data_IF_330647423541
#
_entry.id   IF_330647423541
#
_cell.length_a   1.000
_cell.length_b   1.000
_cell.length_c   1.000
_cell.angle_alpha   90.00
_cell.angle_beta   90.00
_cell.angle_gamma   90.00
#
_symmetry.space_group_name_H-M   'P 1'
#
loop_
_entity.id
_entity.type
_entity.pdbx_description
1 polymer ?
#
# COMPACT_ATOMS: atom_id res chain seq x y z
N UNK A 1 -88.92 -24.05 24.36
CA UNK A 1 -89.44 -22.81 23.92
C UNK A 1 -88.50 -22.05 24.11
N UNK A 2 -87.73 -21.40 23.01
CA UNK A 2 -86.75 -20.30 23.18
C UNK A 2 -86.76 -19.92 21.71
N UNK A 3 -86.90 -18.94 21.55
CA UNK A 3 -86.72 -17.38 20.12
C UNK A 3 -85.27 -17.56 19.40
N UNK A 4 -84.81 -18.15 18.74
CA UNK A 4 -83.62 -18.02 17.99
C UNK A 4 -83.80 -16.39 17.30
N UNK A 5 -83.22 -15.38 17.24
CA UNK A 5 -83.19 -14.12 16.27
C UNK A 5 -81.41 -14.32 15.84
N UNK A 6 -81.42 -14.46 14.63
CA UNK A 6 -80.16 -14.27 13.75
C UNK A 6 -80.30 -12.80 13.01
N UNK A 7 -78.85 -12.05 13.18
CA UNK A 7 -78.33 -10.47 12.79
C UNK A 7 -77.22 -11.44 11.46
N UNK A 8 -77.70 -10.14 10.29
CA UNK A 8 -76.56 -10.67 9.42
C UNK A 8 -75.10 -9.54 9.72
N UNK A 9 -74.09 -10.26 10.06
CA UNK A 9 -73.16 -9.30 9.92
C UNK A 9 -71.77 -9.02 9.03
N UNK A 10 -71.40 -7.62 8.52
CA UNK A 10 -70.94 -6.89 8.00
C UNK A 10 -69.37 -7.60 7.48
N UNK A 11 -69.66 -7.77 6.51
CA UNK A 11 -67.91 -8.28 6.07
C UNK A 11 -67.35 -7.15 5.27
N UNK A 12 -66.24 -7.09 6.44
CA UNK A 12 -65.10 -5.97 6.50
C UNK A 12 -63.82 -6.86 6.27
N UNK A 13 -63.49 -6.33 4.50
CA UNK A 13 -62.24 -7.11 3.80
C UNK A 13 -60.71 -6.30 4.43
N UNK A 14 -60.69 -6.73 5.24
CA UNK A 14 -58.67 -6.76 5.61
C UNK A 14 -57.95 -6.99 4.47
N UNK A 15 -57.94 -5.97 4.15
CA UNK A 15 -56.26 -5.30 2.99
C UNK A 15 -55.26 -6.06 3.86
N UNK A 16 -54.89 -7.24 2.94
CA UNK A 16 -53.72 -7.47 3.33
C UNK A 16 -52.55 -6.60 3.20
N UNK A 17 -52.37 -5.17 3.88
CA UNK A 17 -50.42 -4.32 3.96
C UNK A 17 -49.23 -5.60 3.40
N UNK A 18 -49.34 -5.47 1.94
CA UNK A 18 -47.92 -6.40 1.19
C UNK A 18 -46.80 -5.64 2.19
N UNK A 19 -46.57 -6.72 3.48
CA UNK A 19 -44.69 -6.26 4.12
C UNK A 19 -44.21 -6.94 3.22
N UNK A 20 -43.28 -6.12 2.24
CA UNK A 20 -42.41 -6.54 1.65
C UNK A 20 -41.13 -6.18 2.06
N UNK A 21 -40.71 -7.20 3.50
CA UNK A 21 -39.65 -6.33 4.30
C UNK A 21 -38.38 -6.99 2.75
N UNK A 22 -38.14 -6.18 2.81
CA UNK A 22 -36.72 -6.07 1.39
C UNK A 22 -35.49 -6.69 2.43
N UNK A 23 -35.53 -7.89 2.06
CA UNK A 23 -34.22 -8.99 2.87
C UNK A 23 -33.01 -8.24 2.40
N UNK A 24 -32.82 -7.77 3.68
CA UNK A 24 -30.87 -6.89 3.25
C UNK A 24 -30.15 -7.26 2.50
N UNK A 25 -30.41 -7.17 1.20
CA UNK A 25 -29.13 -8.28 0.81
C UNK A 25 -27.23 -7.97 1.47
N UNK A 26 -27.01 -9.28 1.98
CA UNK A 26 -25.33 -8.99 2.91
C UNK A 26 -24.71 -8.36 2.30
N UNK A 27 -24.14 -7.52 2.86
CA UNK A 27 -23.37 -6.50 2.49
C UNK A 27 -22.28 -7.44 1.45
N UNK A 28 -21.67 -7.19 0.51
CA UNK A 28 -20.36 -7.47 -0.24
C UNK A 28 -19.17 -6.94 0.12
N UNK A 29 -18.47 -8.35 0.20
CA UNK A 29 -16.77 -8.52 0.61
C UNK A 29 -15.73 -7.93 -0.06
N UNK A 30 -15.30 -7.02 0.44
CA UNK A 30 -14.23 -6.27 -0.53
C UNK A 30 -12.71 -7.12 0.97
N UNK A 31 -12.08 -7.60 -0.40
CA UNK A 31 -11.11 -8.11 0.67
C UNK A 31 -9.39 -7.18 0.34
N UNK A 32 -9.22 -6.43 1.24
CA UNK A 32 -7.89 -5.35 1.01
C UNK A 32 -6.77 -6.10 1.61
N UNK A 33 -5.68 -6.19 1.08
CA UNK A 33 -4.16 -6.51 1.53
C UNK A 33 -2.92 -5.40 1.48
N UNK A 34 -2.54 -5.16 2.56
CA UNK A 34 -1.20 -4.34 2.94
C UNK A 34 -0.74 -4.98 4.16
N UNK A 35 0.65 -3.44 4.09
CA UNK A 35 1.72 -4.30 4.94
C UNK A 35 1.52 -3.90 6.45
N UNK A 36 2.35 -5.11 7.63
CA UNK A 36 1.82 -4.20 8.56
C UNK A 36 2.61 -3.86 9.34
N UNK A 37 3.17 -2.52 8.88
CA UNK A 37 3.38 -0.81 9.05
C UNK A 37 2.49 0.39 9.17
N UNK A 38 3.88 0.71 10.39
CA UNK A 38 2.54 2.14 10.51
C UNK A 38 1.99 3.06 9.86
N UNK A 39 2.56 2.92 8.49
CA UNK A 39 1.95 4.15 7.64
C UNK A 39 0.93 2.96 7.14
N UNK A 40 0.66 2.02 6.46
CA UNK A 40 0.20 1.25 5.96
C UNK A 40 -1.54 1.29 7.02
N UNK A 41 -1.17 1.18 8.74
CA UNK A 41 -2.12 1.03 9.52
C UNK A 41 -2.95 2.05 9.63
N UNK A 42 -1.63 3.39 9.65
CA UNK A 42 -2.70 4.63 9.88
C UNK A 42 -3.12 4.78 8.88
N UNK A 43 -2.91 4.68 7.36
CA UNK A 43 -3.66 4.81 6.07
C UNK A 43 -5.19 4.05 5.88
N UNK A 44 -5.06 3.10 6.70
CA UNK A 44 -6.20 2.19 6.63
C UNK A 44 -7.08 2.24 8.05
N UNK A 45 -6.58 2.85 8.61
CA UNK A 45 -7.68 3.12 9.97
C UNK A 45 -8.84 3.60 10.23
N UNK A 46 -9.36 4.30 8.97
CA UNK A 46 -10.92 4.34 9.16
C UNK A 46 -11.97 2.98 8.23
N UNK A 47 -11.29 2.42 7.52
CA UNK A 47 -12.15 1.35 6.74
C UNK A 47 -11.53 0.29 8.34
N UNK A 48 -10.28 0.11 8.44
CA UNK A 48 -10.35 -1.37 9.81
C UNK A 48 -10.92 -1.18 10.80
N UNK A 49 -11.38 0.14 11.10
CA UNK A 49 -12.33 0.65 12.42
C UNK A 49 -13.77 0.65 12.30
N UNK A 50 -13.71 0.50 10.76
CA UNK A 50 -15.15 1.31 10.77
C UNK A 50 -15.57 2.58 11.07
N UNK A 51 -14.76 3.36 11.12
CA UNK A 51 -14.97 4.69 11.30
C UNK A 51 -15.66 5.19 10.13
N UNK A 52 -15.22 4.61 8.87
CA UNK A 52 -15.50 4.67 7.20
C UNK A 52 -16.16 3.50 6.83
N UNK A 53 -17.52 3.80 6.60
CA UNK A 53 -18.33 2.71 5.98
C UNK A 53 -18.76 3.11 4.83
N UNK A 54 -18.91 1.94 3.83
CA UNK A 54 -19.87 2.20 2.78
C UNK A 54 -20.82 1.34 2.70
N UNK A 55 -22.03 1.50 2.44
CA UNK A 55 -23.87 0.96 2.68
C UNK A 55 -23.46 -0.07 1.22
N UNK A 56 -23.77 -1.44 1.64
CA UNK A 56 -23.52 -2.19 1.23
C UNK A 56 -22.59 -3.04 0.36
N UNK A 57 -21.12 -2.42 1.73
CA UNK A 57 -19.80 -3.08 1.31
C UNK A 57 -19.16 -3.26 2.93
N UNK A 58 -18.84 -4.24 3.05
CA UNK A 58 -17.86 -4.89 3.71
C UNK A 58 -16.21 -5.35 3.26
N UNK A 59 -15.56 -4.40 4.50
CA UNK A 59 -13.60 -4.40 4.12
C UNK A 59 -13.08 -5.49 4.91
N UNK A 60 -12.74 -6.72 4.70
CA UNK A 60 -11.47 -7.43 5.89
C UNK A 60 -10.17 -7.10 4.88
N UNK A 61 -9.21 -7.37 5.86
CA UNK A 61 -7.65 -6.66 5.84
C UNK A 61 -7.38 -7.78 6.15
N UNK A 62 -5.96 -8.17 5.39
CA UNK A 62 -4.79 -9.51 4.96
C UNK A 62 -3.68 -8.53 5.24
N UNK A 63 -2.67 -8.72 6.42
CA UNK A 63 -1.08 -8.29 6.43
C UNK A 63 -0.07 -9.21 6.27
N UNK A 64 0.81 -8.71 5.09
CA UNK A 64 1.75 -9.31 4.39
C UNK A 64 2.85 -8.70 4.23
N UNK A 65 4.02 -8.92 3.89
CA UNK A 65 4.76 -8.17 3.41
C UNK A 65 5.06 -7.66 2.30
N UNK A 66 5.24 -6.45 1.82
CA UNK A 66 4.87 -6.16 0.34
C UNK A 66 5.77 -7.19 -0.59
N UNK A 67 6.35 -7.42 -0.47
CA UNK A 67 7.14 -8.66 -1.49
C UNK A 67 6.41 -9.60 -1.91
N UNK A 68 5.68 -10.17 -0.76
CA UNK A 68 4.87 -11.34 -0.80
C UNK A 68 3.16 -10.75 -1.69
N UNK A 69 2.67 -9.79 -1.16
CA UNK A 69 2.05 -8.84 -2.13
C UNK A 69 1.89 -8.71 -3.30
N UNK A 70 3.42 -8.34 -3.83
CA UNK A 70 3.43 -8.04 -5.25
C UNK A 70 3.78 -9.87 -6.10
N UNK A 71 4.14 -10.85 -5.35
CA UNK A 71 4.31 -11.93 -5.38
C UNK A 71 2.67 -12.47 -5.89
N UNK A 72 1.67 -12.51 -5.05
CA UNK A 72 0.25 -12.94 -4.79
C UNK A 72 -0.62 -12.08 -6.13
N UNK A 73 0.17 -10.95 -6.12
CA UNK A 73 -0.39 -9.78 -6.80
C UNK A 73 -0.68 -10.56 -8.51
N UNK A 74 0.82 -11.36 -8.72
CA UNK A 74 1.14 -12.35 -9.84
C UNK A 74 0.54 -13.25 -10.30
N UNK A 75 0.00 -13.69 -8.76
CA UNK A 75 -0.64 -15.20 -9.87
C UNK A 75 -1.57 -15.29 -10.08
N UNK A 76 -2.15 -14.66 -11.03
CA UNK A 76 -3.10 -14.54 -11.92
C UNK A 76 -4.44 -14.67 -11.33
N UNK A 77 -4.92 -15.60 -10.24
CA UNK A 77 -6.23 -15.54 -9.96
C UNK A 77 -6.87 -13.97 -8.77
N UNK A 78 -5.84 -13.44 -8.49
CA UNK A 78 -5.75 -11.96 -8.18
C UNK A 78 -6.25 -12.01 -6.52
N UNK A 79 -5.40 -12.26 -5.84
CA UNK A 79 -5.69 -12.54 -4.35
C UNK A 79 -6.52 -12.05 -3.45
N UNK A 80 -6.67 -10.94 -4.04
CA UNK A 80 -7.45 -9.69 -3.19
C UNK A 80 -8.10 -8.67 -4.17
N UNK A 81 -9.04 -7.91 -3.63
CA UNK A 81 -9.75 -6.74 -4.67
C UNK A 81 -9.14 -5.80 -4.37
N UNK A 82 -8.27 -5.42 -3.51
CA UNK A 82 -7.34 -4.24 -3.33
C UNK A 82 -6.10 -4.61 -2.50
N UNK A 83 -5.33 -4.83 -3.24
CA UNK A 83 -3.69 -5.21 -2.79
C UNK A 83 -2.21 -4.08 -2.68
N UNK A 84 -1.73 -3.62 -1.86
CA UNK A 84 -0.61 -2.78 -2.36
C UNK A 84 0.35 -2.97 -2.77
N UNK A 85 1.25 -2.55 -3.37
CA UNK A 85 1.88 -3.20 -4.36
C UNK A 85 3.76 -2.26 -4.53
N UNK A 86 4.63 -2.43 -4.75
CA UNK A 86 5.38 -1.82 -4.94
C UNK A 86 5.62 -1.62 -6.54
N UNK A 87 5.61 -0.13 -7.19
CA UNK A 87 5.37 0.24 -8.66
C UNK A 87 6.60 -0.54 -9.36
N UNK A 88 7.60 -1.06 -8.99
CA UNK A 88 7.95 -2.23 -9.99
C UNK A 88 7.21 -3.97 -10.29
N UNK A 89 6.33 -3.95 -9.21
CA UNK A 89 5.74 -5.09 -9.82
C UNK A 89 4.28 -4.44 -10.61
N UNK A 90 4.25 -3.62 -10.78
CA UNK A 90 2.71 -3.48 -11.67
C UNK A 90 2.51 -3.47 -12.91
N UNK A 91 3.88 -3.28 -13.57
CA UNK A 91 3.76 -3.55 -15.33
C UNK A 91 3.18 -5.55 -15.29
N UNK A 92 3.69 -6.18 -14.55
CA UNK A 92 3.68 -7.29 -14.14
C UNK A 92 1.71 -8.01 -13.91
N UNK A 93 1.38 -7.00 -13.32
CA UNK A 93 -0.19 -7.35 -13.05
C UNK A 93 -1.16 -6.15 -13.64
N UNK A 94 -0.74 -5.29 -14.43
CA UNK A 94 -1.83 -4.34 -14.97
C UNK A 94 -2.82 -4.60 -16.17
N UNK A 95 -2.79 -5.82 -16.60
CA UNK A 95 -4.24 -6.29 -17.08
C UNK A 95 -5.18 -6.95 -16.03
N UNK A 96 -5.15 -6.61 -14.90
CA UNK A 96 -5.66 -7.63 -13.68
C UNK A 96 -5.88 -6.51 -12.77
N UNK A 97 -5.44 -5.57 -12.91
CA UNK A 97 -5.23 -4.50 -11.72
C UNK A 97 -5.00 -3.12 -12.52
N UNK A 98 -5.66 -2.23 -11.59
CA UNK A 98 -5.60 -0.77 -12.15
C UNK A 98 -5.17 -0.21 -10.74
N UNK A 99 -4.73 1.21 -11.10
CA UNK A 99 -4.23 1.48 -9.86
C UNK A 99 -4.90 2.93 -9.13
N UNK A 100 -5.28 2.74 -7.72
CA UNK A 100 -6.00 3.49 -6.88
C UNK A 100 -5.31 5.19 -7.02
N UNK A 101 -5.95 6.07 -7.43
CA UNK A 101 -5.51 7.39 -7.33
C UNK A 101 -4.78 7.67 -6.26
N UNK A 102 -5.21 7.32 -4.85
CA UNK A 102 -4.77 7.35 -3.49
C UNK A 102 -4.01 6.65 -2.77
N UNK A 103 -3.80 6.40 -1.07
CA UNK A 103 -3.17 5.32 -0.92
C UNK A 103 -1.44 4.98 -1.51
N UNK A 104 -0.69 6.23 -2.19
CA UNK A 104 0.55 5.79 -2.45
C UNK A 104 1.87 6.21 -1.20
N UNK A 105 2.85 5.83 -1.59
CA UNK A 105 3.98 5.97 -0.90
C UNK A 105 4.67 6.70 -1.52
N UNK A 106 5.08 7.88 -1.65
CA UNK A 106 5.89 8.91 -2.10
C UNK A 106 7.34 9.26 -1.10
N UNK A 107 8.23 9.34 -1.87
CA UNK A 107 9.89 10.03 -1.00
C UNK A 107 9.59 11.63 -1.84
N UNK A 108 9.81 12.24 -1.23
CA UNK A 108 10.33 13.83 -1.33
C UNK A 108 11.64 14.07 -1.00
N UNK A 109 12.47 13.52 -1.98
CA UNK A 109 14.19 13.91 -2.05
C UNK A 109 14.71 12.87 -0.85
N UNK A 110 13.93 11.65 -0.36
CA UNK A 110 13.87 10.83 0.49
C UNK A 110 13.57 9.63 -0.12
N UNK A 111 14.02 8.31 0.55
CA UNK A 111 13.71 7.19 -0.03
C UNK A 111 14.35 5.80 0.41
N UNK A 112 14.61 4.88 -0.16
CA UNK A 112 15.13 3.44 0.31
C UNK A 112 16.77 3.68 0.48
N UNK A 113 17.03 3.11 1.45
CA UNK A 113 18.66 3.67 1.83
C UNK A 113 19.39 2.60 1.24
N UNK A 114 20.83 2.55 1.13
CA UNK A 114 21.85 1.53 1.37
C UNK A 114 22.61 1.91 2.78
N UNK A 115 22.90 1.15 3.59
CA UNK A 115 23.80 1.34 4.78
C UNK A 115 23.96 0.06 5.20
N UNK A 116 25.60 0.40 5.81
CA UNK A 116 26.71 -0.99 6.06
C UNK A 116 27.39 -0.58 7.20
N UNK A 117 27.74 -0.81 8.27
CA UNK A 117 28.83 -1.17 9.56
C UNK A 117 29.68 -0.11 9.41
N UNK A 118 30.07 0.17 7.90
CA UNK A 118 31.51 0.83 7.82
C UNK A 118 31.00 1.64 6.52
N UNK A 119 31.50 2.85 6.49
CA UNK A 119 31.72 3.69 5.61
C UNK A 119 32.04 3.58 4.17
N UNK A 120 31.77 3.39 3.14
CA UNK A 120 32.23 3.55 2.07
C UNK A 120 31.59 4.26 0.69
N UNK A 121 32.43 4.81 -0.62
CA UNK A 121 32.12 5.62 -1.16
C UNK A 121 30.52 4.98 -2.19
N UNK A 122 29.93 5.92 -2.23
CA UNK A 122 28.84 5.76 -3.78
C UNK A 122 29.13 4.31 -4.40
N UNK A 123 30.49 4.81 -5.59
CA UNK A 123 31.10 4.20 -6.26
C UNK A 123 31.28 3.00 -5.82
N UNK A 124 31.51 2.79 -4.64
CA UNK A 124 32.35 1.52 -4.51
C UNK A 124 30.80 0.26 -4.47
N UNK A 125 29.57 0.97 -4.13
CA UNK A 125 28.50 0.05 -4.26
C UNK A 125 28.59 -0.85 -5.47
N UNK A 126 28.82 -0.53 -6.74
CA UNK A 126 28.92 -1.33 -7.59
C UNK A 126 29.62 -2.66 -7.46
N UNK A 127 30.61 -2.81 -6.62
CA UNK A 127 31.66 -3.55 -6.15
C UNK A 127 31.00 -4.84 -5.16
N UNK A 128 29.67 -4.33 -4.63
CA UNK A 128 29.71 -5.25 -3.08
C UNK A 128 28.08 -5.60 -3.35
N UNK A 129 28.02 -6.62 -2.63
CA UNK A 129 26.72 -7.81 -2.81
C UNK A 129 25.46 -6.94 -1.85
N UNK A 130 24.50 -7.04 -2.09
CA UNK A 130 23.51 -6.12 -1.29
C UNK A 130 22.24 -6.63 -1.23
N UNK A 131 22.05 -6.71 0.63
CA UNK A 131 21.43 -7.64 1.39
C UNK A 131 19.83 -6.64 0.73
N UNK A 132 18.97 -6.98 -0.19
CA UNK A 132 17.93 -6.80 -0.37
C UNK A 132 16.51 -7.33 0.28
N UNK A 133 15.19 -6.52 0.06
CA UNK A 133 14.02 -6.89 1.11
C UNK A 133 12.60 -7.43 -0.03
N UNK A 134 13.86 -7.71 -1.27
CA UNK A 134 12.90 -8.29 -2.59
C UNK A 134 12.97 -7.98 -4.06
N UNK A 135 13.08 -8.53 -5.20
CA UNK A 135 13.54 -8.37 -6.16
C UNK A 135 12.20 -7.52 -7.06
N UNK A 136 10.78 -7.64 -6.61
CA UNK A 136 9.73 -7.07 -7.00
C UNK A 136 9.42 -5.92 -6.03
N UNK A 137 10.16 -5.47 -5.11
CA UNK A 137 9.88 -4.32 -4.49
C UNK A 137 10.85 -3.06 -5.79
N UNK A 138 9.94 -1.64 -5.33
CA UNK A 138 10.42 -0.31 -5.84
C UNK A 138 12.07 -0.42 -5.40
N UNK A 139 12.32 -0.19 -4.47
CA UNK A 139 13.56 -0.02 -3.94
C UNK A 139 14.48 -0.65 -4.28
N UNK A 140 14.36 -2.42 -5.12
CA UNK A 140 15.14 -3.07 -5.58
C UNK A 140 15.67 -2.00 -7.40
N UNK A 141 13.91 -2.05 -7.91
CA UNK A 141 14.31 -1.39 -9.35
C UNK A 141 15.26 -0.13 -9.12
N UNK A 142 14.45 0.80 -8.09
CA UNK A 142 15.97 2.27 -8.17
C UNK A 142 17.06 1.91 -7.81
N UNK A 143 17.76 0.71 -7.14
CA UNK A 143 18.69 0.52 -6.77
C UNK A 143 19.15 -0.39 -8.05
N UNK A 144 18.91 -0.79 -9.23
CA UNK A 144 19.57 -1.48 -10.07
C UNK A 144 19.26 -0.11 -11.28
N UNK A 145 18.73 0.38 -11.14
CA UNK A 145 18.58 1.94 -12.11
C UNK A 145 19.86 3.07 -11.89
N UNK A 146 20.08 2.65 -10.07
CA UNK A 146 21.74 3.58 -9.97
C UNK A 146 22.96 2.74 -10.13
N UNK A 147 22.92 1.03 -9.69
CA UNK A 147 23.66 0.22 -10.22
C UNK A 147 23.65 -0.82 -10.41
N UNK A 148 23.68 -0.74 -12.19
CA UNK A 148 23.09 -1.48 -13.29
C UNK A 148 24.15 -3.15 -13.26
N UNK A 149 22.96 -4.06 -12.88
CA UNK A 149 23.84 -5.64 -12.84
C UNK A 149 24.32 -5.89 -11.39
N UNK A 150 23.83 -4.95 -10.51
CA UNK A 150 24.49 -5.38 -8.82
C UNK A 150 23.95 -6.01 -8.78
N UNK A 151 25.23 -7.25 -7.73
CA UNK A 151 24.69 -8.64 -6.95
C UNK A 151 24.06 -8.33 -5.64
N UNK A 152 22.92 -9.08 -5.27
CA UNK A 152 22.19 -9.03 -4.70
C UNK A 152 21.58 -10.27 -3.73
N UNK A 153 21.54 -10.18 -2.38
CA UNK A 153 20.84 -11.27 -1.75
C UNK A 153 19.41 -11.05 -1.60
N UNK A 154 18.41 -12.26 -1.53
CA UNK A 154 17.08 -11.48 -1.12
C UNK A 154 17.16 -11.75 0.92
N UNK A 155 17.09 -11.53 1.51
CA UNK A 155 16.62 -11.44 2.62
C UNK A 155 15.32 -10.99 3.26
N UNK A 156 14.89 -11.51 4.04
CA UNK A 156 13.73 -10.61 4.47
C UNK A 156 13.40 -8.94 5.69
N UNK A 157 13.07 -8.71 4.79
CA UNK A 157 13.30 -6.84 5.18
C UNK A 157 14.14 -6.66 6.42
N UNK A 158 12.77 -7.02 7.49
CA UNK A 158 13.40 -7.06 9.15
C UNK A 158 14.34 -8.07 9.68
N UNK A 159 15.10 -8.40 8.65
CA UNK A 159 16.72 -9.30 8.99
C UNK A 159 17.64 -8.64 8.17
N UNK A 160 17.61 -7.80 7.52
CA UNK A 160 18.15 -6.92 6.68
C UNK A 160 19.28 -6.11 8.04
N UNK A 161 18.73 -5.49 8.87
CA UNK A 161 19.81 -4.70 10.10
C UNK A 161 20.22 -5.74 10.64
N UNK A 162 19.72 -6.87 11.40
CA UNK A 162 20.20 -7.95 11.97
C UNK A 162 21.44 -8.80 11.52
N UNK A 163 21.17 -9.01 9.91
CA UNK A 163 22.37 -9.84 9.03
C UNK A 163 23.66 -9.26 8.80
N UNK A 164 23.15 -7.48 8.81
CA UNK A 164 24.45 -6.79 8.67
C UNK A 164 25.64 -6.37 10.18
N UNK A 165 24.72 -6.47 11.28
CA UNK A 165 24.89 -6.34 12.81
C UNK A 165 25.77 -7.69 13.18
N UNK A 166 25.14 -8.68 12.61
CA UNK A 166 26.24 -10.26 12.19
C UNK A 166 27.41 -10.50 11.55
N UNK A 167 27.37 -9.30 10.68
CA UNK A 167 28.33 -9.37 9.43
C UNK A 167 28.21 -10.57 8.42
N UNK A 168 26.71 -11.30 8.16
CA UNK A 168 26.55 -11.71 6.85
C UNK A 168 26.63 -11.07 5.70
N UNK A 169 26.59 -9.94 5.91
CA UNK A 169 25.96 -8.64 4.59
C UNK A 169 26.77 -7.89 4.88
N UNK A 170 27.71 -7.35 3.61
CA UNK A 170 28.45 -5.75 3.57
C UNK A 170 27.93 -4.34 3.77
N UNK A 171 26.78 -4.68 3.03
CA UNK A 171 25.54 -3.53 3.32
C UNK A 171 24.52 -4.15 2.73
N UNK A 172 23.14 -3.35 3.11
CA UNK A 172 21.54 -3.58 2.43
C UNK A 172 21.04 -2.61 1.97
N UNK A 173 20.65 -2.88 1.77
CA UNK A 173 18.76 -1.57 1.22
C UNK A 173 18.12 -1.76 2.00
N UNK A 174 17.90 -1.09 3.06
CA UNK A 174 16.39 -0.86 3.87
C UNK A 174 15.46 -0.17 3.67
N UNK A 175 14.08 0.06 3.67
CA UNK A 175 12.72 -0.06 3.45
C UNK A 175 12.15 0.43 5.01
N UNK A 176 11.10 0.81 5.06
CA UNK A 176 10.05 0.67 5.91
C UNK A 176 10.91 1.74 7.62
N UNK A 177 10.69 1.36 8.58
CA UNK A 177 10.79 2.63 9.77
C UNK A 177 12.44 1.78 9.77
N UNK A 178 13.30 1.16 9.34
CA UNK A 178 14.59 1.05 9.37
C UNK A 178 15.44 2.14 8.60
N UNK A 179 14.51 3.11 7.93
CA UNK A 179 14.82 4.29 7.56
C UNK A 179 15.52 5.53 8.55
N UNK A 180 14.65 5.28 9.69
CA UNK A 180 14.74 6.46 10.74
C UNK A 180 15.46 5.56 12.03
N UNK A 181 15.99 3.99 12.28
CA UNK A 181 16.11 3.54 13.28
C UNK A 181 17.53 2.85 13.47
N UNK A 182 18.56 2.92 11.66
CA UNK A 182 19.85 2.55 11.47
C UNK A 182 20.62 3.35 12.06
N UNK A 183 20.84 4.39 12.40
CA UNK A 183 21.93 5.04 13.07
C UNK A 183 21.82 4.77 14.60
N UNK A 184 20.85 4.23 15.17
CA UNK A 184 20.54 3.81 16.88
C UNK A 184 21.28 2.16 16.83
N UNK A 185 21.68 1.07 15.41
CA UNK A 185 22.29 0.37 15.23
C UNK A 185 23.65 0.31 15.08
N UNK A 186 24.53 1.91 15.23
CA UNK A 186 25.89 2.08 14.60
C UNK A 186 25.95 1.84 13.34
N UNK A 187 24.61 2.10 12.39
CA UNK A 187 25.04 1.73 10.78
C UNK A 187 25.49 2.87 10.27
N UNK A 188 25.63 3.26 9.39
CA UNK A 188 26.40 4.15 8.57
C UNK A 188 25.43 4.50 6.85
N UNK A 189 24.81 5.23 6.57
CA UNK A 189 24.04 5.47 5.41
C UNK A 189 25.63 5.84 4.30
N UNK A 190 25.35 5.08 3.29
CA UNK A 190 25.94 4.92 1.98
C UNK A 190 25.51 5.81 0.86
N UNK A 191 24.00 5.39 0.59
CA UNK A 191 23.73 6.00 -0.53
C UNK A 191 21.80 6.19 -0.20
N UNK A 192 21.11 7.21 -0.23
CA UNK A 192 19.78 7.65 -0.22
C UNK A 192 18.91 7.41 -1.44
N UNK A 193 18.86 6.47 -1.97
CA UNK A 193 18.38 6.29 -3.07
C UNK A 193 17.09 7.33 -3.76
N UNK A 194 16.22 7.85 -2.92
CA UNK A 194 15.60 8.93 -2.65
C UNK A 194 15.59 10.13 -3.20
N UNK A 195 16.94 10.51 -3.28
CA UNK A 195 17.72 12.01 -3.12
C UNK A 195 18.97 11.85 -4.25
N UNK A 196 18.98 10.44 -4.65
CA UNK A 196 19.57 10.57 -6.11
C UNK A 196 18.42 10.14 -6.88
N UNK A 197 17.78 9.62 -7.19
CA UNK A 197 15.98 9.84 -7.71
C UNK A 197 15.72 11.22 -8.29
N UNK A 198 15.59 12.08 -6.84
CA UNK A 198 15.13 13.38 -7.08
C UNK A 198 16.24 14.42 -7.59
N UNK A 199 17.24 14.25 -7.67
CA UNK A 199 18.81 14.89 -8.12
C UNK A 199 18.41 14.35 -9.33
N UNK A 200 18.50 13.14 -9.91
CA UNK A 200 18.30 12.74 -11.50
C UNK A 200 17.01 13.37 -12.16
N UNK A 201 15.81 13.60 -11.52
CA UNK A 201 14.85 13.11 -12.49
C UNK A 201 14.35 14.55 -12.34
N UNK A 202 14.34 15.43 -11.00
CA UNK A 202 13.76 16.35 -10.40
C UNK A 202 12.28 15.92 -9.99
N UNK A 203 11.51 14.93 -10.15
CA UNK A 203 10.88 14.04 -9.42
C UNK A 203 10.71 13.45 -8.07
N UNK A 204 9.36 13.34 -7.24
CA UNK A 204 9.24 12.57 -5.99
C UNK A 204 9.72 11.39 -6.10
N UNK A 205 10.06 10.59 -5.66
CA UNK A 205 10.31 9.13 -5.42
C UNK A 205 9.12 7.92 -5.49
N UNK A 206 8.12 7.15 -6.73
CA UNK A 206 6.87 6.63 -5.96
C UNK A 206 7.12 5.48 -5.59
N UNK A 207 7.40 4.69 -4.00
CA UNK A 207 7.58 3.38 -3.89
C UNK A 207 6.51 3.02 -4.09
N UNK A 208 5.44 2.70 -3.33
CA UNK A 208 3.88 1.81 -3.71
C UNK A 208 2.64 2.55 -3.72
N UNK A 209 1.89 1.67 -4.16
CA UNK A 209 0.53 2.39 -4.20
C UNK A 209 -0.40 1.02 -3.84
N UNK A 210 -1.46 1.45 -4.08
CA UNK A 210 -2.62 0.34 -3.31
C UNK A 210 -3.11 -0.05 -5.40
N UNK A 211 -3.24 -0.97 -5.67
CA UNK A 211 -3.74 -1.82 -7.00
C UNK A 211 -4.97 -2.36 -6.69
N UNK A 212 -6.73 -2.28 -7.59
CA UNK A 212 -7.59 -2.72 -7.34
C UNK A 212 -7.95 -3.34 -8.41
N UNK A 213 -8.73 -4.80 -8.42
CA UNK A 213 -8.81 -5.65 -9.53
C UNK A 213 -9.85 -4.97 -9.97
N UNK A 214 -9.47 -5.39 -11.47
CA UNK A 214 -10.11 -4.75 -12.55
C UNK A 214 -11.98 -5.28 -13.16
N UNK A 215 -11.84 -6.89 -12.43
CA UNK A 215 -13.17 -7.79 -12.86
C UNK A 215 -13.64 -7.52 -11.50
N UNK A 216 -13.65 -6.20 -10.65
CA UNK A 216 -14.78 -5.43 -10.05
C UNK A 216 -15.66 -4.59 -10.73
N UNK A 217 -15.08 -4.10 -11.98
CA UNK A 217 -15.95 -3.02 -12.50
C UNK A 217 -15.76 -1.53 -12.38
N UNK A 218 -15.88 -1.04 -12.99
CA UNK A 218 -15.63 0.59 -13.00
C UNK A 218 -16.66 1.40 -11.61
N UNK A 219 -18.05 1.11 -11.97
CA UNK A 219 -18.82 1.52 -10.88
C UNK A 219 -18.01 1.13 -9.30
N UNK A 220 -17.93 -0.45 -8.91
CA UNK A 220 -17.48 -0.65 -7.93
C UNK A 220 -15.73 -0.19 -7.61
N UNK A 221 -15.30 -0.27 -8.41
CA UNK A 221 -13.91 0.36 -8.37
C UNK A 221 -13.58 1.76 -7.93
N UNK A 222 -14.21 2.92 -8.81
CA UNK A 222 -14.65 3.74 -7.99
C UNK A 222 -15.33 4.02 -6.66
N UNK A 223 -16.40 3.48 -6.30
CA UNK A 223 -16.64 3.41 -5.02
C UNK A 223 -15.59 2.61 -3.91
N UNK A 224 -14.66 1.84 -4.07
CA UNK A 224 -14.05 1.44 -2.90
C UNK A 224 -12.41 2.22 -3.36
N UNK A 225 -12.67 3.05 -4.19
CA UNK A 225 -10.84 4.11 -4.71
C UNK A 225 -12.01 5.42 -3.36
N UNK A 226 -13.10 5.65 -3.74
CA UNK A 226 -13.90 6.79 -2.75
C UNK A 226 -13.26 6.66 -1.01
N UNK A 227 -14.05 5.09 -0.92
CA UNK A 227 -13.67 5.01 0.96
C UNK A 227 -12.30 4.65 0.99
N UNK A 228 -11.35 4.21 0.48
CA UNK A 228 -9.94 4.54 0.80
C UNK A 228 -9.33 5.49 0.92
N UNK A 229 -9.54 6.21 -0.51
CA UNK A 229 -9.36 7.96 -0.29
C UNK A 229 -9.59 8.85 1.45
N UNK A 230 -11.47 8.17 1.77
CA UNK A 230 -12.16 8.88 2.61
C UNK A 230 -11.11 8.47 3.87
N UNK A 231 -11.24 6.82 4.28
CA UNK A 231 -10.40 6.51 4.72
C UNK A 231 -8.36 7.58 5.52
N UNK A 232 -8.02 7.39 4.33
CA UNK A 232 -6.96 8.68 4.25
C UNK A 232 -7.57 9.76 5.18
N UNK A 233 -8.19 10.33 4.60
CA UNK A 233 -8.89 11.85 5.02
C UNK A 233 -9.19 11.65 6.60
N UNK A 234 -9.91 10.57 6.70
CA UNK A 234 -10.53 10.60 8.01
C UNK A 234 -9.27 10.43 8.93
N UNK A 235 -8.44 9.64 8.79
CA UNK A 235 -6.99 9.67 9.45
C UNK A 235 -6.24 10.38 9.87
N UNK A 236 -6.30 11.38 8.57
CA UNK A 236 -5.04 12.70 8.67
C UNK A 236 -6.11 13.60 9.40
N UNK A 237 -7.25 14.12 9.51
CA UNK A 237 -8.24 15.06 10.31
C UNK A 237 -8.46 14.24 11.65
N UNK A 238 -8.00 13.27 12.53
CA UNK A 238 -8.18 12.38 13.60
C UNK A 238 -6.68 11.74 13.83
N UNK A 239 -5.88 12.64 13.80
CA UNK A 239 -4.15 11.53 13.62
C UNK A 239 -4.00 11.19 14.79
N UNK A 240 -4.22 11.96 15.71
CA UNK A 240 -4.03 11.23 17.53
C UNK A 240 -4.56 9.73 17.44
N UNK A 241 -5.73 9.68 17.02
CA UNK A 241 -6.84 8.17 16.90
C UNK A 241 -5.84 7.05 16.17
N UNK A 242 -5.63 7.72 15.26
CA UNK A 242 -5.59 7.10 13.45
C UNK A 242 -3.61 6.53 14.17
N UNK A 243 -2.74 7.56 14.51
CA UNK A 243 -1.29 7.08 15.41
C UNK A 243 -1.54 6.14 16.43
N UNK A 244 -2.28 6.26 17.52
CA UNK A 244 -1.96 4.95 18.39
C UNK A 244 -2.66 3.82 17.78
N UNK A 245 -3.46 3.70 16.80
CA UNK A 245 -3.72 2.57 16.43
C UNK A 245 -2.62 1.95 15.15
N UNK A 246 -1.95 2.83 14.84
CA UNK A 246 -0.61 2.47 14.19
C UNK A 246 0.30 2.36 14.84
N UNK A 247 0.48 2.36 16.32
CA UNK A 247 1.50 2.18 17.02
C UNK A 247 1.37 0.49 16.99
N UNK A 248 0.49 -0.20 17.24
CA UNK A 248 0.30 -1.87 17.28
C UNK A 248 1.06 -2.60 15.87
N UNK A 249 1.45 -1.80 15.26
CA UNK A 249 2.26 -2.13 13.99
C UNK A 249 3.54 -1.18 14.13
N UNK A 250 3.85 -0.80 14.49
CA UNK A 250 5.23 0.24 14.97
C UNK A 250 6.27 -0.52 15.33
N UNK A 251 7.15 -1.17 14.48
CA UNK A 251 8.40 -1.92 15.02
C UNK A 251 9.11 -0.95 15.34
N UNK A 252 9.55 -0.93 16.95
CA UNK A 252 11.10 -0.72 17.29
C UNK A 252 10.97 0.75 17.58
N UNK A 253 9.85 1.94 17.14
CA UNK A 253 9.38 2.92 17.24
C UNK A 253 9.04 3.35 18.13
N UNK A 254 9.30 4.74 18.82
CA UNK A 254 8.32 5.50 19.64
C UNK A 254 7.73 6.60 19.07
N UNK A 255 6.26 6.91 20.09
CA UNK A 255 5.43 7.11 19.50
C UNK A 255 6.00 8.91 18.02
N UNK A 256 6.79 9.26 18.82
CA UNK A 256 7.47 10.54 17.92
C UNK A 256 8.47 9.96 17.04
N UNK A 257 9.22 8.76 16.42
CA UNK A 257 9.59 8.60 15.61
C UNK A 257 8.45 7.56 14.61
N UNK A 258 6.87 7.14 15.31
CA UNK A 258 6.69 6.34 14.28
C UNK A 258 5.62 7.58 13.87
N UNK A 259 5.39 9.27 14.55
CA UNK A 259 4.86 10.11 13.96
C UNK A 259 5.50 10.70 12.71
N UNK A 260 6.55 10.55 12.98
CA UNK A 260 7.86 10.91 11.99
C UNK A 260 7.57 10.41 11.00
N UNK A 261 7.55 9.12 10.98
CA UNK A 261 7.21 7.96 9.82
C UNK A 261 6.41 7.76 8.92
N UNK A 262 5.26 8.16 9.40
CA UNK A 262 4.07 7.48 9.39
C UNK A 262 3.63 9.25 8.47
N UNK A 263 4.48 10.80 8.73
CA UNK A 263 4.28 11.71 8.32
C UNK A 263 4.99 12.53 7.20
N UNK A 264 6.06 11.15 7.19
CA UNK A 264 6.64 10.94 5.92
C UNK A 264 6.05 10.51 4.48
N UNK A 265 5.23 9.31 4.59
CA UNK A 265 4.68 8.46 3.85
C UNK A 265 3.55 8.87 3.70
N UNK A 266 2.50 9.11 4.65
CA UNK A 266 1.07 9.65 4.66
C UNK A 266 0.78 10.95 5.17
N UNK A 267 0.35 11.68 3.62
CA UNK A 267 0.38 12.75 3.60
C UNK A 267 -0.46 13.49 2.67
N UNK A 268 -0.43 14.60 1.98
CA UNK A 268 -1.25 15.36 0.40
C UNK A 268 -1.66 14.26 -0.32
N UNK A 269 0.02 13.67 -0.86
CA UNK A 269 -0.06 13.04 -1.98
C UNK A 269 -0.20 11.54 -1.39
N UNK A 270 -0.64 11.49 -0.79
CA UNK A 270 -1.59 10.32 0.03
C UNK A 270 -2.88 10.15 -0.43
N UNK A 271 -3.29 11.36 -0.59
CA UNK A 271 -4.70 11.43 -0.36
C UNK A 271 -4.94 12.07 -2.51
N UNK A 272 -3.59 11.94 -2.91
CA UNK A 272 -4.02 12.31 -4.49
C UNK A 272 -2.35 12.32 -4.85
N UNK A 273 -1.89 11.98 -5.96
CA UNK A 273 -0.93 12.01 -6.41
C UNK A 273 0.00 13.31 -6.46
N UNK A 274 -0.96 13.78 -6.92
CA UNK A 274 -1.03 14.89 -8.12
C UNK A 274 0.23 14.73 -9.50
N UNK A 275 0.08 16.11 -9.62
CA UNK A 275 0.75 15.81 -11.92
C UNK A 275 2.01 15.13 -11.55
N UNK A 276 2.94 15.71 -10.71
CA UNK A 276 4.08 15.19 -10.74
C UNK A 276 4.20 13.72 -9.80
N UNK A 277 3.31 13.48 -9.28
CA UNK A 277 3.26 12.22 -8.64
C UNK A 277 3.07 11.00 -9.55
N UNK A 278 1.91 11.32 -10.47
CA UNK A 278 1.34 10.63 -11.79
C UNK A 278 2.80 10.17 -12.37
N UNK A 279 3.31 11.52 -13.08
CA UNK A 279 4.59 11.56 -14.04
C UNK A 279 5.43 10.83 -13.36
N UNK A 280 6.10 10.63 -12.04
CA UNK A 280 6.60 10.06 -11.52
C UNK A 280 6.87 8.94 -11.44
N UNK A 281 5.34 8.12 -11.68
CA UNK A 281 4.98 6.28 -11.73
C UNK A 281 5.45 6.24 -13.18
N UNK A 282 5.03 6.88 -14.16
CA UNK A 282 5.12 6.53 -15.57
C UNK A 282 6.64 6.74 -15.62
N UNK A 283 7.43 7.33 -15.16
CA UNK A 283 9.00 7.72 -15.36
C UNK A 283 10.00 6.64 -15.07
N UNK A 284 9.69 6.50 -13.76
CA UNK A 284 10.23 5.41 -12.97
C UNK A 284 9.97 3.96 -14.20
N UNK A 285 8.39 3.75 -14.22
CA UNK A 285 8.54 2.38 -15.13
C UNK A 285 8.87 2.74 -16.35
N UNK A 286 8.92 3.24 -17.18
CA UNK A 286 9.71 3.57 -18.27
C UNK A 286 11.48 3.54 -18.49
N UNK A 287 11.80 4.41 -17.12
CA UNK A 287 13.49 3.87 -16.79
C UNK A 287 13.58 2.81 -16.72
N UNK A 288 12.61 1.62 -16.08
CA UNK A 288 12.95 0.57 -15.80
C UNK A 288 12.41 -0.51 -17.11
N UNK A 289 12.46 -0.02 -17.89
CA UNK A 289 11.61 -0.76 -18.46
C UNK A 289 12.98 -0.42 -20.07
N UNK A 290 13.74 1.08 -20.51
CA UNK A 290 14.76 1.34 -20.95
C UNK A 290 15.86 0.60 -20.55
N UNK A 291 16.23 0.25 -19.53
CA UNK A 291 17.15 -0.20 -18.76
C UNK A 291 17.31 -2.01 -18.75
N UNK A 292 15.94 -2.54 -18.87
CA UNK A 292 15.71 -3.45 -20.01
C UNK A 292 15.68 -4.31 -17.86
N UNK A 293 15.45 -4.18 -17.01
CA UNK A 293 14.87 -4.39 -15.75
C UNK A 293 13.08 -4.87 -15.80
N UNK A 294 12.72 -3.85 -16.31
CA UNK A 294 11.14 -4.60 -16.71
C UNK A 294 10.70 -4.68 -18.02
N UNK A 295 10.62 -6.34 -18.13
CA UNK A 295 10.66 -6.77 -19.43
C UNK A 295 9.24 -5.90 -20.01
N UNK A 296 8.37 -5.31 -19.89
CA UNK A 296 7.13 -4.94 -20.47
C UNK A 296 7.27 -3.48 -20.64
N UNK A 297 6.46 -2.91 -21.40
CA UNK A 297 6.40 -1.25 -21.01
C UNK A 297 4.95 -1.26 -20.60
N UNK A 298 4.96 -0.59 -19.12
CA UNK A 298 3.77 -0.29 -18.02
C UNK A 298 2.85 0.48 -18.94
N UNK A 299 1.48 0.08 -19.37
CA UNK A 299 0.33 1.08 -19.29
C UNK A 299 -0.12 1.82 -17.73
N UNK A 300 0.55 2.62 -17.64
CA UNK A 300 -0.33 3.28 -16.20
C UNK A 300 -1.73 3.93 -15.93
N UNK A 301 -2.46 3.41 -15.29
CA UNK A 301 -3.97 3.39 -15.30
C UNK A 301 -4.55 3.72 -13.98
N UNK A 302 -4.69 4.90 -13.82
CA UNK A 302 -5.44 5.20 -12.48
C UNK A 302 -6.73 5.10 -12.67
N UNK A 303 -7.65 4.84 -11.49
CA UNK A 303 -8.84 4.55 -11.27
C UNK A 303 -9.51 5.91 -11.15
N UNK A 304 -10.59 6.58 -12.57
CA UNK A 304 -10.97 8.09 -11.83
C UNK A 304 -11.41 8.99 -12.94
#
# INVERSE_FOLDING_TARGET
MSSTRTFPGESSAVSSADSSLSASAQPREITIAHSPDSDDAFMFYGLATNKVRVPGLRFTHTLSDIETLNRKAMDGNGAYDVTAISFHAYPYIQEHYALLPSGGSVGEGYGPMIVAKRAFSEESIQRKRIAIPGKLTTAYLVLNLFAPGIETDVVPFDQIIPELLEGKHEAGLIIHEGQLTYTRSGLYRVLDLGAWWHKTTGLPLPLGGNAIRRSLGPELMAKVGAALRESIQYALDHREEALNYAMQFARDLDSRSADKFVGMYVNQRTLDYGTDGREAVRRLLEMGHEAGIIPHAAQVDFVG
#
